data_IF_723269372924
#
_entry.id   IF_723269372924
#
_cell.length_a   1.000
_cell.length_b   1.000
_cell.length_c   1.000
_cell.angle_alpha   90.00
_cell.angle_beta   90.00
_cell.angle_gamma   90.00
#
_symmetry.space_group_name_H-M   'P 1'
#
loop_
_entity.id
_entity.type
_entity.pdbx_description
1 polymer ?
#
# COMPACT_ATOMS: atom_id res chain seq x y z
N UNK A 1 6.22 0.46 32.06
CA UNK A 1 6.40 1.94 33.10
C UNK A 1 6.54 1.59 34.39
N UNK A 2 7.26 -0.24 35.14
CA UNK A 2 7.42 -0.01 36.26
C UNK A 2 5.93 -0.38 37.50
N UNK A 3 4.92 0.22 37.08
CA UNK A 3 4.05 0.03 38.14
C UNK A 3 2.86 0.08 37.93
N UNK A 4 2.91 -1.67 37.75
CA UNK A 4 2.23 -2.99 37.58
C UNK A 4 1.34 -2.55 38.88
N UNK A 5 1.44 -2.45 40.19
CA UNK A 5 0.95 -2.12 41.42
C UNK A 5 -0.44 -1.37 40.91
N UNK A 6 0.16 -0.10 40.59
CA UNK A 6 -1.29 0.96 40.32
C UNK A 6 -2.39 0.37 39.96
N UNK A 7 -1.89 -0.64 38.69
CA UNK A 7 -3.48 -0.85 37.96
C UNK A 7 -4.30 -2.10 38.43
N UNK A 8 -2.98 -3.03 39.47
CA UNK A 8 -3.51 -4.13 40.54
C UNK A 8 -4.87 -2.95 41.66
N UNK A 9 -4.20 -2.02 42.17
CA UNK A 9 -5.09 -1.17 43.08
C UNK A 9 -6.13 -0.60 42.70
N UNK A 10 -5.84 -0.13 41.75
CA UNK A 10 -7.06 0.24 40.85
C UNK A 10 -8.41 -0.36 40.61
N UNK A 11 -8.33 -2.07 40.31
CA UNK A 11 -9.06 -2.90 39.96
C UNK A 11 -9.86 -3.36 41.38
N UNK A 12 -8.73 -2.95 42.15
CA UNK A 12 -9.21 -3.72 43.80
C UNK A 12 -9.35 -2.53 44.53
N UNK A 13 -9.76 -0.75 44.90
CA UNK A 13 -10.18 -0.13 45.40
C UNK A 13 -11.77 -0.27 45.32
N UNK A 14 -12.50 -0.13 46.43
CA UNK A 14 -13.92 0.08 46.65
C UNK A 14 -14.32 1.80 47.19
N UNK A 15 -12.77 2.28 46.92
CA UNK A 15 -13.04 3.76 46.97
C UNK A 15 -12.87 4.44 45.83
N UNK A 16 -13.80 5.78 45.25
CA UNK A 16 -14.34 6.10 43.31
C UNK A 16 -12.88 7.60 43.90
N UNK A 17 -12.77 8.03 44.92
CA UNK A 17 -11.63 9.07 44.99
C UNK A 17 -10.16 8.38 44.56
N UNK A 18 -9.93 7.78 45.07
CA UNK A 18 -8.86 6.82 45.20
C UNK A 18 -8.68 5.74 43.93
N UNK A 19 -9.75 5.60 43.28
CA UNK A 19 -9.84 5.10 41.96
C UNK A 19 -9.53 6.10 40.91
N UNK A 20 -10.12 7.30 40.72
CA UNK A 20 -10.09 8.30 39.93
C UNK A 20 -8.84 8.84 40.01
N UNK A 21 -8.00 9.02 41.28
CA UNK A 21 -6.54 9.30 41.26
C UNK A 21 -5.19 8.26 40.48
N UNK A 22 -5.60 7.04 40.95
CA UNK A 22 -5.13 5.52 40.01
C UNK A 22 -5.47 5.77 38.82
N UNK A 23 -6.74 6.22 38.39
CA UNK A 23 -7.09 6.01 36.81
C UNK A 23 -6.04 7.10 36.12
N UNK A 24 -5.86 8.49 36.70
CA UNK A 24 -5.80 9.72 36.10
C UNK A 24 -3.94 9.29 36.13
N UNK A 25 -3.23 8.79 36.94
CA UNK A 25 -1.71 8.07 37.15
C UNK A 25 -1.47 6.85 36.28
N UNK A 26 -2.56 6.08 35.85
CA UNK A 26 -2.20 5.43 34.40
C UNK A 26 -2.59 5.96 33.10
N UNK A 27 -3.24 7.12 33.47
CA UNK A 27 -3.65 7.75 32.05
C UNK A 27 -2.03 8.65 31.90
N UNK A 28 -1.39 8.81 32.48
CA UNK A 28 -0.36 9.67 32.52
C UNK A 28 1.35 8.67 32.17
N UNK A 29 1.05 7.57 32.35
CA UNK A 29 1.76 6.43 32.40
C UNK A 29 1.83 6.04 30.88
N UNK A 30 0.27 6.03 30.56
CA UNK A 30 -0.55 5.66 29.02
C UNK A 30 0.67 6.59 27.58
N UNK A 31 0.81 7.86 28.03
CA UNK A 31 0.77 8.98 27.11
C UNK A 31 2.33 8.69 27.53
N UNK A 32 2.83 8.84 28.39
CA UNK A 32 4.76 8.51 28.33
C UNK A 32 5.27 7.51 27.61
N UNK A 33 4.44 6.30 27.61
CA UNK A 33 4.56 4.56 27.09
C UNK A 33 4.51 4.86 25.38
N UNK A 34 3.37 6.05 25.09
CA UNK A 34 3.23 6.35 23.94
C UNK A 34 4.25 7.15 23.35
N UNK A 35 4.63 8.22 24.07
CA UNK A 35 6.01 9.20 23.36
C UNK A 35 6.77 7.97 23.11
N UNK A 36 7.58 7.25 24.40
CA UNK A 36 8.70 6.56 23.84
C UNK A 36 8.25 5.60 23.05
N UNK A 37 7.20 4.81 22.71
CA UNK A 37 6.94 3.92 21.90
C UNK A 37 7.03 4.83 20.61
N UNK A 38 6.77 5.71 20.32
CA UNK A 38 7.27 6.67 18.85
C UNK A 38 8.09 6.89 18.70
N UNK A 39 8.68 7.24 20.39
CA UNK A 39 10.65 7.24 20.06
C UNK A 39 11.46 6.05 19.20
N UNK A 40 11.05 5.09 19.99
CA UNK A 40 11.44 3.74 19.40
C UNK A 40 11.30 3.52 18.15
N UNK A 41 9.87 3.94 17.84
CA UNK A 41 9.47 3.63 16.89
C UNK A 41 10.13 4.20 15.23
N UNK A 42 10.84 5.00 15.28
CA UNK A 42 11.35 6.58 14.84
C UNK A 42 12.54 5.77 14.22
N UNK A 43 13.30 5.72 15.70
CA UNK A 43 14.69 5.07 15.51
C UNK A 43 14.83 3.57 14.81
N UNK A 44 13.88 2.71 14.99
CA UNK A 44 13.67 1.13 14.63
C UNK A 44 13.71 1.65 12.65
N UNK A 45 12.67 2.67 12.35
CA UNK A 45 12.65 2.64 11.10
C UNK A 45 14.12 3.53 10.30
N UNK A 46 14.38 4.34 11.11
CA UNK A 46 15.99 4.34 10.85
C UNK A 46 17.13 4.06 10.29
N UNK A 47 16.79 2.57 11.59
CA UNK A 47 18.22 1.41 11.07
C UNK A 47 17.64 0.51 9.89
N UNK A 48 16.05 0.37 10.13
CA UNK A 48 15.78 -0.33 8.88
C UNK A 48 15.96 0.00 7.45
N UNK A 49 15.67 1.65 7.48
CA UNK A 49 16.36 2.01 6.26
C UNK A 49 17.80 1.98 5.48
N UNK A 50 18.86 1.64 6.70
CA UNK A 50 20.27 1.34 7.07
C UNK A 50 20.13 -0.10 6.06
N UNK A 51 19.34 -1.01 6.59
CA UNK A 51 20.11 -1.80 6.18
C UNK A 51 20.09 -2.55 5.00
N UNK A 52 20.70 -3.67 4.28
CA UNK A 52 20.66 -4.05 3.07
C UNK A 52 19.29 -4.75 2.91
N UNK A 53 19.02 -4.94 1.66
CA UNK A 53 17.44 -5.46 0.99
C UNK A 53 17.65 -7.33 1.68
N UNK A 54 18.56 -7.72 1.48
CA UNK A 54 19.01 -9.31 1.92
C UNK A 54 19.24 -9.53 3.87
N UNK A 55 18.94 -8.18 4.50
CA UNK A 55 18.80 -8.09 6.14
C UNK A 55 17.31 -7.94 6.73
N UNK A 56 16.61 -7.38 4.83
CA UNK A 56 15.37 -7.44 5.75
C UNK A 56 14.05 -8.70 5.49
N UNK A 57 14.48 -9.53 5.36
CA UNK A 57 13.81 -10.69 5.65
C UNK A 57 13.13 -11.08 7.35
N UNK A 58 14.04 -10.62 8.01
CA UNK A 58 13.55 -11.18 9.46
C UNK A 58 14.11 -9.13 10.00
N UNK A 59 13.50 -8.17 10.60
CA UNK A 59 14.08 -7.70 11.25
C UNK A 59 14.77 -7.51 12.68
N UNK A 60 15.89 -7.60 12.81
CA UNK A 60 16.75 -7.76 13.90
C UNK A 60 17.25 -6.61 14.01
N UNK A 61 16.51 -5.67 15.50
CA UNK A 61 17.40 -4.44 15.43
C UNK A 61 17.31 -3.91 16.69
N UNK A 62 18.39 -3.22 17.19
CA UNK A 62 18.81 -3.49 18.73
C UNK A 62 19.18 -2.19 18.94
N UNK A 63 18.99 -1.58 19.89
CA UNK A 63 19.56 -0.40 21.21
C UNK A 63 19.74 -0.44 22.36
N UNK A 64 20.70 0.38 22.86
CA UNK A 64 20.71 0.41 24.72
C UNK A 64 19.43 1.67 24.80
N UNK A 65 19.05 2.21 24.33
CA UNK A 65 18.23 3.25 24.56
C UNK A 65 16.98 2.96 24.45
N UNK A 66 16.47 1.83 23.95
CA UNK A 66 15.02 1.49 23.93
C UNK A 66 14.41 0.57 25.42
N UNK A 67 13.13 1.46 25.75
CA UNK A 67 12.70 0.91 27.04
C UNK A 67 12.35 -0.64 26.63
N UNK A 68 12.85 -1.67 27.61
CA UNK A 68 12.58 -2.97 27.40
C UNK A 68 11.19 -3.07 27.69
N UNK A 69 10.12 -2.66 28.77
CA UNK A 69 9.19 -2.47 28.30
C UNK A 69 7.76 -1.82 27.19
N UNK A 70 8.82 -1.89 26.40
CA UNK A 70 8.01 -1.10 25.15
C UNK A 70 7.91 -1.62 23.66
N UNK A 71 9.52 -2.08 23.65
CA UNK A 71 10.07 -2.76 22.40
C UNK A 71 9.35 -3.88 21.83
N UNK A 72 8.22 -4.61 22.91
CA UNK A 72 7.43 -5.34 22.40
C UNK A 72 6.21 -4.98 21.65
N UNK A 73 5.83 -3.74 22.07
CA UNK A 73 4.56 -2.70 20.94
C UNK A 73 4.84 -2.74 19.83
N UNK A 74 6.32 -2.08 19.56
CA UNK A 74 7.14 -1.55 18.11
C UNK A 74 6.87 -2.94 17.36
N UNK A 75 7.63 -3.87 17.94
CA UNK A 75 7.94 -5.11 17.06
C UNK A 75 6.47 -5.96 16.72
N UNK A 76 5.30 -5.73 16.96
CA UNK A 76 4.13 -5.96 16.73
C UNK A 76 3.99 -5.28 15.44
N UNK A 77 3.99 -3.40 15.71
CA UNK A 77 3.45 -2.40 14.59
C UNK A 77 4.96 -3.08 13.10
N UNK A 78 5.86 -3.20 13.39
CA UNK A 78 7.12 -3.19 12.59
C UNK A 78 6.63 -4.68 11.92
N UNK A 79 6.51 -6.17 12.65
CA UNK A 79 5.88 -6.64 11.73
C UNK A 79 4.67 -6.81 10.91
N UNK A 80 3.52 -5.96 11.24
CA UNK A 80 2.62 -5.67 11.07
C UNK A 80 3.03 -4.85 9.34
N UNK A 81 3.71 -3.49 9.49
CA UNK A 81 4.16 -3.20 8.67
C UNK A 81 4.66 -3.50 7.61
N UNK A 82 5.62 -4.59 7.83
CA UNK A 82 7.07 -4.97 6.68
C UNK A 82 6.76 -6.05 6.45
N UNK A 83 5.71 -6.90 6.71
CA UNK A 83 4.70 -7.96 6.74
C UNK A 83 6.13 -9.18 6.78
N UNK A 84 6.75 -9.22 8.09
CA UNK A 84 8.10 -9.98 8.38
C UNK A 84 8.50 -10.00 9.75
N UNK A 85 8.88 -11.03 10.33
CA UNK A 85 8.98 -11.38 11.66
C UNK A 85 9.85 -10.01 12.47
N UNK A 86 9.35 -9.49 12.90
CA UNK A 86 10.47 -8.18 14.00
C UNK A 86 11.02 -9.13 15.46
N UNK A 87 11.97 -8.83 15.54
CA UNK A 87 12.96 -8.40 16.78
C UNK A 87 13.55 -7.60 17.73
N UNK A 88 13.08 -6.80 18.37
CA UNK A 88 13.43 -6.06 18.89
C UNK A 88 13.99 -5.76 20.23
N UNK A 89 15.70 -5.79 20.25
CA UNK A 89 16.57 -6.00 21.48
C UNK A 89 16.79 -4.63 21.69
N UNK A 90 16.06 -4.80 23.48
CA UNK A 90 17.25 -3.46 24.30
C UNK A 90 18.38 -4.37 24.71
N UNK A 91 19.52 -3.62 24.33
CA UNK A 91 20.60 -4.02 25.19
C UNK A 91 21.52 -2.89 26.39
N UNK A 92 21.77 -3.25 27.64
CA UNK A 92 22.29 -3.48 28.58
C UNK A 92 23.70 -4.16 29.11
N UNK A 93 24.40 -3.29 29.33
CA UNK A 93 25.82 -4.12 30.26
C UNK A 93 26.46 -5.59 29.40
N UNK A 94 26.17 -5.12 28.40
CA UNK A 94 26.46 -6.39 27.01
C UNK A 94 25.48 -7.57 26.81
N UNK A 95 24.61 -7.40 27.95
CA UNK A 95 23.39 -8.47 27.42
C UNK A 95 22.20 -7.55 26.73
N UNK A 96 21.46 -8.39 26.06
CA UNK A 96 20.09 -7.96 25.30
C UNK A 96 18.96 -8.82 25.88
N UNK A 97 18.08 -8.27 26.12
CA UNK A 97 16.78 -8.89 26.13
C UNK A 97 15.64 -8.43 25.01
N UNK A 98 15.29 -9.45 24.09
CA UNK A 98 14.35 -9.12 23.04
C UNK A 98 12.92 -9.56 23.40
N UNK A 99 12.34 -9.04 22.31
CA UNK A 99 11.27 -9.13 22.25
C UNK A 99 10.91 -9.46 20.59
N UNK A 100 10.12 -10.09 20.47
CA UNK A 100 9.47 -10.42 18.84
C UNK A 100 8.35 -10.70 18.92
N UNK A 101 8.01 -10.75 17.31
CA UNK A 101 6.43 -10.81 16.70
C UNK A 101 6.23 -11.77 15.65
N UNK A 102 5.66 -11.94 15.13
CA UNK A 102 5.37 -12.72 14.33
C UNK A 102 4.58 -12.02 12.97
N UNK A 103 4.62 -11.95 11.70
CA UNK A 103 3.68 -12.01 10.74
C UNK A 103 3.04 -13.31 10.64
N UNK A 104 1.40 -13.11 10.63
CA UNK A 104 0.79 -14.56 10.40
C UNK A 104 1.36 -15.40 9.86
N UNK A 105 0.98 -16.45 10.38
CA UNK A 105 2.07 -17.77 9.67
C UNK A 105 3.46 -18.05 9.76
N UNK A 106 4.48 -17.37 10.19
CA UNK A 106 5.27 -18.10 10.87
C UNK A 106 5.47 -17.79 12.46
N UNK A 107 6.51 -19.33 12.45
CA UNK A 107 6.48 -19.91 13.68
C UNK A 107 8.13 -18.97 14.64
N UNK A 108 7.57 -18.55 15.26
CA UNK A 108 8.81 -17.61 16.31
C UNK A 108 9.50 -18.47 16.43
N UNK A 109 8.59 -19.76 17.93
CA UNK A 109 9.51 -20.38 18.55
C UNK A 109 10.25 -21.28 18.07
N UNK A 110 10.00 -22.05 16.81
CA UNK A 110 10.91 -22.88 15.95
C UNK A 110 11.88 -21.98 15.50
N UNK A 111 11.51 -21.17 15.00
CA UNK A 111 12.94 -20.07 14.88
C UNK A 111 13.59 -19.70 15.63
N UNK A 112 13.33 -19.16 16.29
CA UNK A 112 14.29 -19.31 18.20
C UNK A 112 14.92 -20.46 18.25
N UNK A 113 14.38 -21.74 18.13
CA UNK A 113 14.75 -22.78 18.62
C UNK A 113 15.87 -23.44 17.78
N UNK A 114 16.00 -23.23 16.47
CA UNK A 114 16.97 -22.67 15.27
C UNK A 114 17.86 -22.14 15.19
N UNK A 115 17.98 -21.26 15.77
CA UNK A 115 19.20 -19.81 16.83
C UNK A 115 19.94 -20.42 17.98
N UNK A 116 18.84 -21.42 19.14
CA UNK A 116 18.92 -21.46 19.97
C UNK A 116 21.03 -21.48 20.75
N UNK A 117 21.96 -21.58 19.56
CA UNK A 117 23.13 -21.50 20.06
C UNK A 117 23.53 -20.62 20.08
N UNK A 118 22.83 -19.34 20.01
CA UNK A 118 23.60 -17.82 20.28
C UNK A 118 22.70 -17.21 21.12
N UNK A 119 21.76 -17.93 21.68
CA UNK A 119 20.87 -17.22 22.91
C UNK A 119 21.28 -18.17 24.06
N UNK A 120 21.04 -17.11 25.27
CA UNK A 120 20.93 -17.00 26.80
C UNK A 120 19.57 -18.17 27.13
N UNK A 121 19.03 -18.01 26.27
CA UNK A 121 17.71 -18.44 26.79
C UNK A 121 16.08 -17.82 26.32
N UNK A 122 15.42 -18.85 26.04
CA UNK A 122 14.19 -17.82 24.98
C UNK A 122 13.01 -18.82 25.70
N UNK A 123 11.66 -18.42 25.09
CA UNK A 123 10.29 -18.95 25.62
C UNK A 123 9.21 -17.90 24.59
N UNK A 124 7.98 -18.04 24.49
CA UNK A 124 7.00 -18.12 24.39
C UNK A 124 6.21 -18.90 23.04
N UNK A 125 5.13 -18.12 22.34
CA UNK A 125 4.63 -18.90 21.48
C UNK A 125 4.87 -18.86 20.33
N UNK A 126 3.91 -18.84 18.76
CA UNK A 126 4.30 -19.12 17.52
C UNK A 126 4.23 -16.97 17.20
N UNK A 127 3.21 -16.68 17.68
CA UNK A 127 3.37 -15.42 17.11
C UNK A 127 4.23 -14.21 18.02
N UNK A 128 4.49 -15.02 19.29
CA UNK A 128 4.97 -13.51 19.90
C UNK A 128 6.30 -14.29 21.03
N UNK A 129 7.37 -14.06 20.99
CA UNK A 129 8.38 -14.81 22.31
C UNK A 129 9.25 -13.94 22.50
N UNK A 130 10.03 -14.14 23.27
CA UNK A 130 11.06 -13.37 24.22
C UNK A 130 12.46 -13.88 24.28
N UNK A 131 13.49 -13.90 23.93
CA UNK A 131 14.69 -13.97 24.35
C UNK A 131 15.82 -13.48 25.09
N UNK A 132 17.00 -13.72 25.48
CA UNK A 132 18.02 -13.06 25.85
C UNK A 132 19.56 -13.83 25.50
N UNK A 133 20.36 -12.68 24.64
CA UNK A 133 21.48 -12.66 23.83
C UNK A 133 22.63 -12.18 24.50
N UNK A 134 23.54 -12.35 24.12
CA UNK A 134 25.04 -11.42 24.01
C UNK A 134 24.93 -10.73 23.23
N UNK A 135 25.47 -9.26 23.48
CA UNK A 135 25.48 -8.21 22.43
C UNK A 135 26.39 -8.66 21.03
N UNK A 136 27.84 -9.72 21.08
CA UNK A 136 28.25 -9.67 20.35
C UNK A 136 27.47 -11.10 19.08
N UNK A 137 26.37 -11.42 19.42
CA UNK A 137 25.72 -12.72 18.88
C UNK A 137 24.31 -12.14 18.20
N UNK A 138 24.31 -10.35 18.56
CA UNK A 138 23.28 -10.06 17.55
C UNK A 138 23.68 -9.75 15.82
N UNK A 139 24.54 -9.75 15.69
CA UNK A 139 25.28 -9.93 14.45
C UNK A 139 24.99 -11.32 13.83
N UNK A 140 25.49 -12.26 14.65
CA UNK A 140 25.15 -13.53 13.79
C UNK A 140 23.51 -14.24 14.29
N UNK A 141 22.87 -13.77 15.10
CA UNK A 141 21.99 -14.20 15.46
C UNK A 141 20.65 -13.49 13.80
N UNK A 142 20.95 -12.25 13.65
CA UNK A 142 20.66 -11.56 12.39
C UNK A 142 20.46 -11.89 11.04
N UNK A 143 21.86 -12.69 10.58
CA UNK A 143 22.26 -13.58 9.79
C UNK A 143 21.64 -14.64 9.38
N UNK A 144 21.33 -15.81 10.75
CA UNK A 144 21.25 -17.00 10.95
C UNK A 144 19.45 -16.28 10.92
N UNK A 145 18.89 -15.70 11.23
CA UNK A 145 17.06 -15.17 11.20
C UNK A 145 16.94 -15.46 9.97
N UNK A 146 17.32 -14.35 9.12
CA UNK A 146 17.26 -13.81 8.39
C UNK A 146 17.73 -14.93 6.87
N UNK A 147 18.39 -15.98 7.64
CA UNK A 147 19.16 -17.10 6.17
C UNK A 147 17.33 -18.33 6.44
N UNK A 148 17.20 -17.91 7.76
CA UNK A 148 15.47 -19.21 8.47
C UNK A 148 14.80 -18.65 7.62
N UNK A 149 14.39 -17.38 7.82
CA UNK A 149 13.00 -16.65 7.05
C UNK A 149 12.98 -17.15 5.38
N UNK A 150 14.41 -16.45 5.08
CA UNK A 150 13.87 -17.15 3.54
C UNK A 150 13.88 -18.42 2.92
N UNK A 151 14.80 -18.98 4.16
CA UNK A 151 14.58 -20.76 3.38
C UNK A 151 12.85 -21.06 3.90
N UNK A 152 12.31 -20.92 4.72
CA UNK A 152 11.18 -21.17 5.24
C UNK A 152 9.74 -20.05 3.92
N UNK A 153 9.82 -18.93 3.64
CA UNK A 153 9.11 -18.93 3.25
C UNK A 153 9.27 -18.85 1.34
N UNK A 154 10.52 -19.40 1.52
CA UNK A 154 10.77 -19.89 -0.34
C UNK A 154 11.18 -17.84 -0.80
N UNK A 155 11.23 -18.46 -2.20
CA UNK A 155 11.41 -16.97 -3.19
C UNK A 155 10.51 -15.62 -2.89
N UNK A 156 8.97 -16.32 -2.50
CA UNK A 156 7.63 -15.14 -1.93
C UNK A 156 8.13 -14.51 -1.17
N UNK A 157 8.81 -13.09 -0.59
CA UNK A 157 8.34 -12.73 0.30
C UNK A 157 6.78 -12.96 0.60
N UNK A 158 6.39 -12.56 2.27
CA UNK A 158 5.12 -12.66 2.44
C UNK A 158 4.34 -11.21 2.18
N UNK A 159 3.74 -10.93 1.00
CA UNK A 159 2.94 -9.85 0.62
C UNK A 159 1.83 -9.96 1.98
N UNK A 160 1.71 -8.52 2.49
CA UNK A 160 0.78 -8.26 3.23
C UNK A 160 -0.69 -8.19 2.33
N UNK A 161 -1.75 -9.02 3.01
CA UNK A 161 -2.48 -8.99 2.34
C UNK A 161 -3.85 -8.88 3.46
N UNK A 162 -4.68 -7.53 2.24
CA UNK A 162 -6.02 -7.95 3.36
C UNK A 162 -7.07 -8.10 2.63
N UNK A 163 -7.99 -8.64 3.51
CA UNK A 163 -9.00 -9.74 3.18
C UNK A 163 -10.19 -8.73 3.06
N UNK A 164 -10.74 -8.81 2.59
CA UNK A 164 -12.37 -7.60 1.71
C UNK A 164 -13.05 -8.72 2.13
N UNK A 165 -13.69 -8.41 3.23
CA UNK A 165 -15.48 -9.54 3.22
C UNK A 165 -16.35 -9.28 2.44
N UNK A 166 -16.66 -7.87 1.71
CA UNK A 166 -17.59 -7.37 0.36
C UNK A 166 -17.32 -6.50 -0.21
N UNK A 167 -17.00 -6.76 -1.13
CA UNK A 167 -17.34 -5.52 -2.57
C UNK A 167 -18.38 -4.63 -2.40
N UNK A 168 -18.63 -3.42 -2.14
CA UNK A 168 -20.12 -2.63 -2.71
C UNK A 168 -20.20 -2.49 -3.56
N UNK A 169 -21.49 -3.24 -3.88
CA UNK A 169 -21.90 -3.16 -5.38
C UNK A 169 -23.08 -1.77 -5.91
N UNK A 170 -23.72 -1.69 -5.01
CA UNK A 170 -24.22 -0.26 -5.10
C UNK A 170 -23.79 1.02 -3.85
N UNK A 171 -23.28 2.02 -4.72
CA UNK A 171 -22.31 3.19 -3.43
C UNK A 171 -23.77 3.81 -2.54
N UNK A 172 -25.62 3.22 -3.44
CA UNK A 172 -26.61 3.86 -2.71
C UNK A 172 -26.52 2.74 -1.00
N UNK A 173 -26.46 2.03 -1.39
CA UNK A 173 -26.31 0.90 0.24
C UNK A 173 -25.88 1.33 1.51
N UNK A 174 -24.73 2.36 0.91
CA UNK A 174 -23.80 2.69 2.08
C UNK A 174 -24.87 3.70 3.10
N UNK A 175 -25.07 3.61 4.29
CA UNK A 175 -26.34 4.10 4.94
C UNK A 175 -25.93 4.29 6.42
N UNK A 176 -26.48 4.78 7.18
CA UNK A 176 -26.67 5.07 8.40
C UNK A 176 -27.60 3.71 8.90
N UNK A 177 -27.94 3.26 8.43
CA UNK A 177 -29.42 2.71 8.45
C UNK A 177 -28.31 1.23 8.79
N UNK A 178 -27.57 1.03 7.46
CA UNK A 178 -26.80 -0.05 7.22
C UNK A 178 -25.56 -0.27 8.74
N UNK A 179 -24.91 0.94 9.17
CA UNK A 179 -23.85 1.45 10.20
C UNK A 179 -24.97 0.51 11.61
N UNK A 180 -25.76 0.85 11.90
CA UNK A 180 -26.75 0.34 12.57
C UNK A 180 -27.15 -1.33 13.04
N UNK A 181 -27.40 -1.70 11.45
CA UNK A 181 -27.30 -2.97 11.38
C UNK A 181 -26.13 -3.99 11.82
N UNK A 182 -25.38 -3.54 10.85
CA UNK A 182 -23.80 -4.19 11.41
C UNK A 182 -22.98 -4.01 12.75
N UNK A 183 -24.01 -2.81 13.49
CA UNK A 183 -23.58 -2.79 14.76
C UNK A 183 -24.20 -3.78 15.77
N UNK A 184 -25.12 -4.82 15.49
CA UNK A 184 -25.65 -5.79 15.89
C UNK A 184 -24.56 -7.45 15.92
N UNK A 185 -23.44 -6.76 15.14
CA UNK A 185 -22.45 -8.51 14.81
C UNK A 185 -21.15 -7.93 16.03
N UNK A 186 -21.54 -6.85 16.94
CA UNK A 186 -20.69 -6.65 17.90
C UNK A 186 -21.21 -7.30 19.50
N UNK A 187 -19.95 -8.04 20.28
CA UNK A 187 -18.73 -7.27 20.36
C UNK A 187 -17.41 -8.05 19.46
N UNK A 188 -16.89 -6.99 18.50
CA UNK A 188 -15.84 -7.40 17.75
C UNK A 188 -14.26 -7.53 18.56
N UNK A 189 -13.37 -8.46 17.85
CA UNK A 189 -12.28 -8.69 18.54
C UNK A 189 -11.40 -10.05 17.74
N UNK A 190 -10.67 -10.30 18.51
CA UNK A 190 -10.13 -11.31 17.78
C UNK A 190 -11.70 -12.88 18.01
N UNK A 191 -11.06 -13.89 16.64
CA UNK A 191 -12.64 -14.41 16.17
C UNK A 191 -13.74 -13.67 15.65
N UNK A 192 -14.02 -12.51 15.76
CA UNK A 192 -15.06 -11.78 15.00
C UNK A 192 -14.56 -10.19 14.93
N UNK A 193 -13.46 -10.51 13.89
CA UNK A 193 -12.92 -9.11 13.46
C UNK A 193 -14.04 -8.03 12.80
N UNK A 194 -14.25 -6.49 12.50
CA UNK A 194 -14.95 -5.87 12.15
C UNK A 194 -14.98 -6.43 10.83
N UNK A 195 -16.02 -6.26 10.33
CA UNK A 195 -16.36 -6.73 8.47
C UNK A 195 -15.62 -5.27 7.66
N UNK A 196 -14.97 -5.69 6.87
CA UNK A 196 -13.97 -5.03 5.81
C UNK A 196 -14.68 -5.14 4.68
N UNK A 197 -15.16 -3.89 3.99
CA UNK A 197 -15.51 -3.31 3.06
C UNK A 197 -14.66 -2.65 1.68
N UNK A 198 -15.19 -2.84 0.35
CA UNK A 198 -14.11 -2.53 -0.49
C UNK A 198 -15.89 -1.63 -1.56
N UNK A 199 -14.79 -0.36 -1.70
CA UNK A 199 -15.19 0.64 -2.58
C UNK A 199 -14.53 0.31 -4.05
N UNK A 200 -14.78 0.27 -5.24
CA UNK A 200 -14.17 -0.17 -6.29
C UNK A 200 -14.08 0.49 -7.24
N UNK A 201 -13.02 1.65 -7.53
CA UNK A 201 -13.19 2.21 -9.05
C UNK A 201 -13.80 3.98 -8.24
N UNK A 202 -13.76 4.39 -6.86
CA UNK A 202 -13.92 5.51 -7.03
C UNK A 202 -13.49 6.45 -6.87
N UNK A 203 -13.81 7.75 -6.87
CA UNK A 203 -13.04 9.33 -7.41
C UNK A 203 -12.67 10.08 -6.23
N UNK A 204 -11.40 10.39 -5.96
CA UNK A 204 -11.10 10.83 -5.10
C UNK A 204 -11.14 12.64 -5.10
N UNK A 205 -12.13 13.06 -4.60
CA UNK A 205 -12.52 14.32 -4.89
C UNK A 205 -11.91 15.55 -4.11
N UNK A 206 -12.07 15.23 -3.08
CA UNK A 206 -10.90 15.86 -2.00
C UNK A 206 -10.23 14.92 -1.06
N UNK A 207 -8.58 15.76 -1.05
CA UNK A 207 -7.66 15.03 -0.19
C UNK A 207 -7.11 15.91 0.88
N UNK A 208 -6.95 16.15 2.04
CA UNK A 208 -6.73 16.75 2.87
C UNK A 208 -6.12 16.35 4.13
N UNK A 209 -4.75 16.89 4.54
CA UNK A 209 -3.97 16.46 5.89
C UNK A 209 -4.96 17.20 6.55
N UNK A 210 -4.91 16.51 8.02
CA UNK A 210 -5.27 16.23 9.43
C UNK A 210 -4.52 16.23 10.80
N UNK A 211 -4.90 16.52 11.64
CA UNK A 211 -4.30 15.91 12.85
C UNK A 211 -2.78 16.36 12.98
N UNK A 212 -2.54 17.41 12.76
CA UNK A 212 -0.85 18.50 12.68
C UNK A 212 -0.15 17.39 11.27
N UNK A 213 -1.23 16.79 10.22
CA UNK A 213 -0.20 15.67 9.46
C UNK A 213 0.06 14.76 9.55
N UNK A 214 -0.97 14.03 10.29
CA UNK A 214 -0.68 12.53 10.54
C UNK A 214 -2.02 11.43 10.36
N UNK A 215 -2.86 12.40 9.92
CA UNK A 215 -3.62 11.75 9.32
C UNK A 215 -4.20 12.06 7.81
N UNK A 216 -4.76 11.28 6.90
CA UNK A 216 -6.26 11.78 5.63
C UNK A 216 -7.31 11.78 5.79
N UNK A 217 -7.93 12.73 5.68
CA UNK A 217 -8.96 13.23 5.40
C UNK A 217 -9.30 13.20 3.92
N UNK A 218 -10.40 12.52 2.99
CA UNK A 218 -10.20 11.99 1.96
C UNK A 218 -12.29 11.80 1.45
N UNK A 219 -12.56 12.88 0.35
CA UNK A 219 -13.79 12.79 -0.04
C UNK A 219 -13.87 12.13 -1.19
N UNK A 220 -14.85 10.88 -1.73
CA UNK A 220 -14.45 9.98 -2.28
C UNK A 220 -16.49 10.20 -3.24
N UNK A 221 -16.42 9.87 -4.61
CA UNK A 221 -17.21 10.30 -5.18
C UNK A 221 -17.39 8.40 -5.56
N UNK A 222 -18.87 8.06 -6.02
CA UNK A 222 -18.88 6.79 -6.56
C UNK A 222 -20.44 7.49 -7.18
N UNK A 223 -20.71 7.33 -8.64
CA UNK A 223 -21.83 7.70 -9.05
C UNK A 223 -22.44 8.90 -8.86
N UNK A 224 -23.36 9.34 -8.30
CA UNK A 224 -24.28 10.25 -7.55
C UNK A 224 -24.02 10.17 -6.00
N UNK A 225 -23.18 9.19 -5.47
CA UNK A 225 -22.51 9.64 -3.93
C UNK A 225 -21.40 9.72 -3.68
N UNK A 226 -21.56 10.35 -2.51
CA UNK A 226 -20.27 10.80 -1.92
C UNK A 226 -19.83 10.77 -0.20
N UNK A 227 -18.80 10.19 -0.05
CA UNK A 227 -18.82 9.53 1.53
C UNK A 227 -17.41 10.49 1.92
N UNK A 228 -17.70 10.51 3.20
CA UNK A 228 -16.36 11.21 4.03
C UNK A 228 -15.47 10.28 4.12
N UNK A 229 -14.31 10.49 4.54
CA UNK A 229 -13.58 9.33 4.78
C UNK A 229 -11.92 9.70 5.66
N UNK A 230 -11.58 8.88 6.46
CA UNK A 230 -10.50 9.02 7.18
C UNK A 230 -9.63 7.70 7.05
N UNK A 231 -8.12 8.07 6.44
CA UNK A 231 -7.51 7.48 6.98
C UNK A 231 -6.36 7.91 7.96
N UNK A 232 -6.45 6.91 8.92
CA UNK A 232 -5.51 7.11 9.58
C UNK A 232 -4.03 6.55 9.85
N UNK A 233 -3.32 7.47 10.44
CA UNK A 233 -1.80 7.59 10.37
C UNK A 233 -1.06 7.10 9.20
N UNK A 234 -1.48 7.59 7.59
CA UNK A 234 -1.24 7.97 6.82
C UNK A 234 -0.86 9.04 6.04
N UNK A 235 -0.02 9.56 6.00
CA UNK A 235 0.30 11.27 5.14
C UNK A 235 0.23 11.18 3.79
N UNK A 236 -0.22 12.53 2.89
CA UNK A 236 -0.39 12.32 1.77
C UNK A 236 0.62 12.15 0.78
N UNK A 237 1.86 11.78 1.24
CA UNK A 237 3.28 11.66 0.61
C UNK A 237 3.04 10.25 1.09
N UNK A 238 3.13 9.87 1.97
CA UNK A 238 2.84 7.88 2.01
C UNK A 238 1.46 7.47 1.08
N UNK A 239 0.95 8.08 0.91
CA UNK A 239 -0.35 7.65 0.41
C UNK A 239 -0.14 7.24 -1.17
N UNK A 240 0.47 8.33 -2.00
CA UNK A 240 0.75 8.23 -3.04
C UNK A 240 -0.27 8.67 -3.80
N UNK A 241 -1.57 8.97 -3.40
CA UNK A 241 -2.79 9.26 -4.44
C UNK A 241 -3.16 10.66 -4.66
N UNK A 242 -4.01 11.24 -5.44
CA UNK A 242 -4.19 12.81 -5.96
C UNK A 242 -5.45 12.82 -6.33
N UNK A 243 -5.76 14.19 -5.94
CA UNK A 243 -7.49 14.86 -6.01
C UNK A 243 -7.57 14.26 -7.88
N UNK A 244 -8.66 13.98 -8.25
CA UNK A 244 -9.08 13.43 -9.51
C UNK A 244 -8.71 11.76 -10.06
N UNK A 245 -7.99 11.49 -8.78
CA UNK A 245 -7.40 9.79 -9.36
C UNK A 245 -8.78 8.85 -8.57
N UNK A 246 -8.78 7.88 -9.68
CA UNK A 246 -9.73 6.56 -9.33
C UNK A 246 -8.94 5.87 -8.45
N UNK A 247 -9.48 5.57 -7.48
CA UNK A 247 -9.19 4.04 -6.29
C UNK A 247 -9.93 3.45 -5.78
N UNK A 248 -9.26 2.24 -5.26
CA UNK A 248 -10.15 1.21 -4.47
C UNK A 248 -9.84 1.06 -3.09
N UNK A 249 -10.84 1.80 -2.46
CA UNK A 249 -11.01 1.98 -1.22
C UNK A 249 -11.55 0.43 -0.22
N UNK A 250 -10.42 0.48 0.67
CA UNK A 250 -10.59 -0.98 1.76
C UNK A 250 -11.05 -0.27 2.78
N UNK A 251 -12.22 -0.26 3.41
CA UNK A 251 -12.79 0.25 4.77
C UNK A 251 -13.72 -0.53 5.84
N UNK A 252 -14.04 0.14 7.26
CA UNK A 252 -14.96 -0.08 7.80
C UNK A 252 -16.01 0.75 7.64
N UNK A 253 -17.04 0.41 7.15
CA UNK A 253 -18.48 1.54 7.37
C UNK A 253 -18.71 1.89 9.52
N UNK A 254 -18.74 3.27 9.36
CA UNK A 254 -19.04 3.65 10.55
C UNK A 254 -20.12 4.91 10.44
N UNK A 255 -20.49 5.18 11.77
CA UNK A 255 -20.62 6.79 12.12
C UNK A 255 -20.09 7.42 13.02
N UNK A 256 -19.32 8.61 11.96
CA UNK A 256 -18.64 9.55 13.52
C UNK A 256 -19.65 10.49 13.83
N UNK A 257 -19.71 10.81 15.05
CA UNK A 257 -20.21 12.23 15.64
C UNK A 257 -19.45 12.99 16.25
N UNK A 258 -19.78 14.03 15.52
CA UNK A 258 -18.94 14.79 16.14
C UNK A 258 -19.92 16.45 16.27
N UNK A 259 -19.48 17.17 17.08
CA UNK A 259 -20.30 18.21 17.91
C UNK A 259 -21.91 17.91 17.73
N UNK A 260 -22.29 16.80 18.07
CA UNK A 260 -23.79 16.23 18.48
C UNK A 260 -24.46 16.04 17.24
N UNK A 261 -23.76 15.60 15.87
CA UNK A 261 -23.90 16.11 14.73
C UNK A 261 -23.66 13.97 14.25
N UNK A 262 -24.10 13.11 13.86
CA UNK A 262 -23.47 12.09 13.72
C UNK A 262 -23.87 11.76 11.56
N UNK A 263 -22.60 11.57 11.43
CA UNK A 263 -22.58 11.77 9.61
C UNK A 263 -21.80 9.77 8.92
N UNK A 264 -22.19 9.24 8.56
CA UNK A 264 -21.49 7.78 7.87
C UNK A 264 -20.43 8.77 7.73
N UNK A 265 -19.32 7.54 7.46
CA UNK A 265 -17.36 7.97 7.42
C UNK A 265 -17.36 7.03 7.16
N UNK A 266 -16.49 6.26 6.32
CA UNK A 266 -15.88 5.60 5.78
C UNK A 266 -14.06 5.28 6.32
N UNK A 267 -13.81 4.28 7.28
CA UNK A 267 -12.48 4.21 8.15
C UNK A 267 -11.80 3.40 7.22
N UNK A 268 -10.70 4.57 6.42
CA UNK A 268 -9.85 3.41 5.81
C UNK A 268 -9.03 2.80 6.27
N UNK A 269 -8.93 1.35 5.61
CA UNK A 269 -7.63 0.67 5.64
C UNK A 269 -6.70 0.43 5.06
N UNK A 270 -6.91 0.66 3.83
CA UNK A 270 -5.67 0.61 2.64
C UNK A 270 -6.78 1.17 1.34
N UNK A 271 -5.97 1.89 0.40
CA UNK A 271 -5.90 2.69 -0.80
C UNK A 271 -5.01 2.55 -1.95
N UNK A 272 -5.69 2.13 -2.78
CA UNK A 272 -4.89 1.75 -4.18
C UNK A 272 -5.54 2.31 -5.13
N UNK A 273 -4.61 2.90 -6.35
CA UNK A 273 -4.91 3.16 -7.66
C UNK A 273 -6.07 2.12 -7.80
N UNK A 274 -6.85 2.69 -9.00
CA UNK A 274 -8.15 1.38 -9.34
C UNK A 274 -7.72 0.61 -9.99
N UNK A 275 -8.06 -0.48 -10.20
CA UNK A 275 -7.91 -1.75 -10.92
C UNK A 275 -8.77 -2.01 -12.27
N UNK A 276 -9.84 -1.40 -11.79
CA UNK A 276 -11.63 -1.11 -12.25
C UNK A 276 -11.58 -0.39 -13.25
N UNK A 277 -11.53 -0.78 -14.49
CA UNK A 277 -12.06 0.01 -15.40
C UNK A 277 -13.38 1.04 -15.53
N UNK A 278 -13.25 2.16 -15.79
CA UNK A 278 -14.64 3.16 -16.20
C UNK A 278 -16.11 2.76 -16.96
N UNK A 279 -16.42 2.86 -17.36
CA UNK A 279 -17.14 2.73 -18.59
C UNK A 279 -16.93 3.01 -19.63
N UNK A 280 -16.50 4.16 -19.79
CA UNK A 280 -15.58 5.14 -21.09
C UNK A 280 -13.98 4.67 -21.11
N UNK A 281 -13.34 4.11 -20.21
CA UNK A 281 -12.66 2.86 -20.26
C UNK A 281 -12.48 1.97 -20.82
N UNK A 282 -13.38 1.31 -20.60
CA UNK A 282 -13.53 0.01 -21.23
C UNK A 282 -14.36 0.21 -23.21
N UNK A 283 -14.78 1.58 -23.30
CA UNK A 283 -15.13 1.55 -24.45
C UNK A 283 -13.60 1.93 -25.05
N UNK A 284 -12.80 2.58 -24.79
CA UNK A 284 -11.54 2.84 -25.32
C UNK A 284 -10.36 1.97 -25.42
N UNK A 285 -10.74 0.47 -24.20
CA UNK A 285 -9.71 -0.40 -24.83
C UNK A 285 -10.36 -1.26 -25.64
N UNK A 286 -12.09 -1.33 -25.82
CA UNK A 286 -11.99 -1.91 -26.55
C UNK A 286 -12.35 -1.68 -27.70
N UNK A 287 -12.50 0.00 -28.20
CA UNK A 287 -12.07 0.54 -29.95
C UNK A 287 -10.81 -0.03 -30.15
N UNK A 288 -9.59 0.64 -29.18
CA UNK A 288 -8.32 -0.06 -29.48
C UNK A 288 -7.87 -1.74 -29.92
N UNK A 289 -8.64 -2.38 -29.30
CA UNK A 289 -8.29 -3.67 -29.59
C UNK A 289 -9.09 -4.17 -30.90
N UNK A 290 -10.30 -3.58 -30.92
CA UNK A 290 -11.24 -4.09 -32.11
C UNK A 290 -10.33 -3.31 -33.39
N UNK A 291 -9.46 -2.04 -33.60
CA UNK A 291 -8.46 -1.65 -34.61
C UNK A 291 -7.36 -2.34 -34.93
N UNK A 292 -6.76 -3.12 -33.26
CA UNK A 292 -5.57 -3.88 -33.78
C UNK A 292 -6.31 -5.29 -34.14
N UNK A 293 -7.46 -5.92 -34.09
CA UNK A 293 -7.75 -6.96 -34.82
C UNK A 293 -7.83 -6.90 -36.45
N UNK A 294 -7.74 -5.39 -36.90
CA UNK A 294 -7.81 -4.99 -38.19
C UNK A 294 -8.98 -4.21 -38.54
N UNK A 295 -10.10 -3.80 -37.58
CA UNK A 295 -11.05 -3.52 -37.96
C UNK A 295 -10.92 -2.30 -38.20
N UNK A 296 -11.97 -1.06 -39.19
CA UNK A 296 -11.38 0.00 -39.67
C UNK A 296 -12.37 1.30 -38.60
N UNK A 297 -11.60 2.24 -38.58
CA UNK A 297 -11.97 3.27 -37.48
C UNK A 297 -13.56 3.63 -38.40
N UNK A 298 -14.18 4.41 -37.65
CA UNK A 298 -15.06 5.44 -37.81
C UNK A 298 -14.37 6.63 -38.05
N UNK A 299 -14.82 7.88 -38.61
CA UNK A 299 -14.40 9.24 -38.70
C UNK A 299 -14.42 9.99 -37.17
N UNK A 300 -15.38 9.70 -36.72
CA UNK A 300 -15.02 10.11 -35.33
C UNK A 300 -13.96 9.35 -34.52
N UNK A 301 -13.76 8.19 -34.45
CA UNK A 301 -12.73 7.56 -33.59
C UNK A 301 -11.44 7.48 -34.11
N UNK A 302 -11.64 7.98 -35.62
CA UNK A 302 -9.74 8.86 -35.83
C UNK A 302 -9.58 9.88 -35.83
N UNK A 303 -10.71 10.80 -35.27
CA UNK A 303 -10.38 12.16 -35.14
C UNK A 303 -9.89 12.23 -33.25
N UNK A 304 -10.38 11.01 -32.64
CA UNK A 304 -10.19 10.80 -31.07
C UNK A 304 -8.85 10.27 -30.83
N UNK A 305 -8.54 9.53 -32.09
CA UNK A 305 -7.01 8.37 -32.25
C UNK A 305 -6.04 9.33 -33.03
N UNK A 306 -6.41 10.92 -33.14
CA UNK A 306 -5.73 11.77 -34.14
C UNK A 306 -4.57 12.21 -33.00
N UNK A 307 -3.38 11.19 -33.21
CA UNK A 307 -2.26 11.52 -32.19
C UNK A 307 -0.95 11.95 -32.46
N UNK A 308 -0.12 13.01 -32.67
CA UNK A 308 0.77 13.82 -33.27
C UNK A 308 1.96 13.29 -32.44
N UNK A 309 2.72 13.20 -33.50
CA UNK A 309 4.28 13.03 -33.43
C UNK A 309 4.63 13.61 -31.98
N UNK A 310 4.79 15.09 -31.42
CA UNK A 310 4.98 15.39 -30.23
C UNK A 310 4.23 14.45 -28.91
N UNK A 311 2.85 14.39 -29.35
CA UNK A 311 2.16 13.42 -28.36
C UNK A 311 2.39 12.31 -27.98
N UNK A 312 3.40 11.41 -29.27
CA UNK A 312 3.96 10.19 -28.57
C UNK A 312 5.04 10.70 -28.38
N UNK A 313 5.73 11.34 -28.55
CA UNK A 313 6.96 11.77 -27.42
C UNK A 313 6.84 11.96 -26.24
N UNK A 314 5.96 12.73 -25.95
CA UNK A 314 5.33 13.22 -24.95
C UNK A 314 5.01 11.81 -23.98
N UNK A 315 4.23 10.62 -24.43
CA UNK A 315 3.49 9.52 -23.86
C UNK A 315 5.09 8.53 -23.56
N UNK A 316 5.64 8.63 -24.44
CA UNK A 316 6.89 7.37 -24.79
C UNK A 316 7.67 8.04 -22.93
N UNK A 317 7.77 9.14 -23.15
CA UNK A 317 8.62 10.10 -22.03
C UNK A 317 7.97 10.03 -20.42
N UNK A 318 6.59 9.96 -20.89
CA UNK A 318 5.65 9.80 -19.87
C UNK A 318 5.77 7.92 -18.84
N UNK A 319 5.75 7.25 -20.24
CA UNK A 319 6.13 6.08 -19.75
C UNK A 319 7.38 5.86 -19.17
N UNK A 320 8.79 5.89 -19.63
CA UNK A 320 10.02 6.23 -19.51
C UNK A 320 10.01 6.48 -17.84
N UNK A 321 9.65 7.64 -17.82
CA UNK A 321 9.18 7.99 -16.11
C UNK A 321 8.62 6.81 -15.27
N UNK A 322 7.70 6.16 -15.29
CA UNK A 322 7.07 5.43 -14.85
C UNK A 322 7.84 3.67 -14.58
N UNK A 323 8.98 3.86 -15.56
CA UNK A 323 9.94 2.34 -15.64
C UNK A 323 10.54 2.65 -14.76
N UNK A 324 11.37 2.50 -13.90
CA UNK A 324 12.95 3.18 -12.91
C UNK A 324 13.78 1.53 -13.52
N UNK A 325 14.95 2.20 -13.82
CA UNK A 325 15.96 1.30 -14.60
C UNK A 325 15.27 0.67 -15.63
N UNK A 326 14.09 1.26 -16.49
CA UNK A 326 13.79 0.90 -17.74
C UNK A 326 13.20 -0.61 -17.59
N UNK A 327 12.44 -0.58 -16.74
CA UNK A 327 11.50 -2.15 -16.63
C UNK A 327 10.57 -2.07 -15.13
N UNK A 328 9.65 -2.87 -15.43
CA UNK A 328 8.54 -2.57 -14.68
C UNK A 328 7.51 -3.32 -14.51
N UNK A 329 6.99 -4.30 -13.20
CA UNK A 329 5.60 -4.77 -13.53
C UNK A 329 4.93 -3.49 -12.81
N UNK A 330 3.56 -3.29 -13.62
CA UNK A 330 2.82 -2.35 -13.45
C UNK A 330 1.34 -2.77 -13.51
N UNK A 331 0.42 -2.51 -12.80
CA UNK A 331 -1.04 -2.50 -12.95
C UNK A 331 -1.22 -1.74 -14.23
N UNK A 332 -1.89 -2.66 -15.64
CA UNK A 332 -2.39 -1.56 -16.86
C UNK A 332 -3.00 -0.41 -16.65
N UNK A 333 -4.24 -0.31 -15.81
CA UNK A 333 -5.10 0.74 -16.00
C UNK A 333 -4.61 2.05 -15.07
N UNK A 334 -3.88 1.98 -14.07
CA UNK A 334 -3.27 2.98 -13.52
C UNK A 334 -1.97 3.43 -14.25
N UNK A 335 -1.18 2.47 -14.77
CA UNK A 335 -0.42 3.02 -15.43
C UNK A 335 -0.75 3.73 -17.00
N UNK A 336 -1.58 3.44 -17.81
CA UNK A 336 -1.92 4.23 -18.90
C UNK A 336 -2.84 5.65 -18.51
N UNK A 337 -3.34 4.97 -17.00
CA UNK A 337 -4.15 6.90 -16.62
C UNK A 337 -3.05 7.83 -16.35
N UNK A 338 -1.73 7.30 -15.67
CA UNK A 338 -0.73 7.85 -15.18
C UNK A 338 0.03 8.33 -16.05
N UNK A 339 -0.10 7.81 -17.08
CA UNK A 339 1.23 7.97 -18.65
C UNK A 339 0.25 8.99 -19.40
N UNK A 340 -1.04 9.10 -19.86
CA UNK A 340 -1.61 9.90 -20.69
C UNK A 340 -2.24 10.97 -19.54
N UNK A 341 -2.20 11.11 -18.51
CA UNK A 341 -2.20 12.87 -17.86
C UNK A 341 -0.71 13.11 -17.66
N UNK A 342 0.43 12.57 -17.32
CA UNK A 342 1.76 13.11 -17.56
C UNK A 342 2.13 13.53 -19.01
N UNK A 343 1.34 12.82 -20.33
CA UNK A 343 1.53 13.88 -21.29
C UNK A 343 0.64 14.47 -21.65
N UNK A 344 -0.25 14.75 -21.39
CA UNK A 344 -1.56 15.78 -20.93
C UNK A 344 -2.25 15.57 -22.59
N UNK A 345 -2.62 16.39 -23.05
CA UNK A 345 -3.47 16.36 -24.52
C UNK A 345 -5.38 16.16 -24.48
N UNK A 346 -5.73 15.70 -25.19
CA UNK A 346 -7.31 15.26 -25.69
C UNK A 346 -7.18 14.08 -24.81
N UNK A 347 -8.14 13.18 -24.32
CA UNK A 347 -8.30 11.22 -24.55
C UNK A 347 -6.63 11.25 -24.02
N UNK A 348 -6.57 11.15 -22.97
CA UNK A 348 -5.50 11.16 -22.46
C UNK A 348 -5.14 9.47 -22.20
N UNK A 349 -6.47 8.80 -21.52
CA UNK A 349 -6.26 7.29 -21.49
C UNK A 349 -5.98 6.59 -23.16
N UNK A 350 -7.36 7.24 -23.43
CA UNK A 350 -7.14 6.38 -25.06
C UNK A 350 -5.78 6.35 -25.67
N UNK A 351 -5.44 7.31 -25.64
CA UNK A 351 -4.20 7.82 -27.10
C UNK A 351 -2.98 7.40 -25.95
N UNK A 352 -3.24 6.69 -24.41
CA UNK A 352 -2.36 6.00 -23.82
C UNK A 352 -2.31 4.57 -24.14
N UNK A 353 -3.25 3.89 -24.12
CA UNK A 353 -3.60 2.67 -24.39
C UNK A 353 -3.11 2.18 -26.02
N UNK A 354 -3.71 3.37 -26.72
CA UNK A 354 -2.77 3.45 -28.16
C UNK A 354 -1.58 3.19 -28.71
N UNK A 355 -0.97 4.18 -27.83
CA UNK A 355 0.51 4.10 -27.39
C UNK A 355 0.93 3.11 -27.42
N UNK A 356 1.10 2.39 -25.93
CA UNK A 356 1.50 1.39 -25.71
C UNK A 356 1.24 0.49 -26.69
N UNK A 357 0.23 -0.17 -27.58
CA UNK A 357 0.03 -1.15 -29.06
C UNK A 357 1.06 -0.49 -29.65
N UNK A 358 1.33 1.04 -29.74
CA UNK A 358 2.33 1.38 -31.44
C UNK A 358 3.65 1.03 -30.30
N UNK A 359 4.08 1.34 -29.39
CA UNK A 359 5.20 0.92 -29.39
C UNK A 359 5.84 -0.35 -28.89
N UNK A 360 5.02 -1.37 -28.62
CA UNK A 360 5.11 -2.73 -28.77
C UNK A 360 5.38 -2.88 -30.26
N UNK A 361 4.69 -2.62 -30.96
CA UNK A 361 4.57 -3.27 -32.57
C UNK A 361 6.02 -2.76 -33.09
N UNK A 362 6.30 -0.92 -32.44
CA UNK A 362 7.43 -0.99 -32.87
C UNK A 362 8.45 -0.98 -31.82
N UNK A 363 8.95 -1.79 -31.08
CA UNK A 363 9.87 -2.33 -30.51
C UNK A 363 10.48 -1.50 -29.54
N UNK A 364 9.79 -0.48 -28.82
CA UNK A 364 9.97 0.42 -28.53
C UNK A 364 10.29 0.15 -26.88
N UNK A 365 9.03 -0.66 -26.61
CA UNK A 365 8.58 -1.66 -25.57
C UNK A 365 8.49 -3.10 -25.97
N UNK A 366 8.44 -3.45 -24.74
CA UNK A 366 8.30 -5.15 -24.51
C UNK A 366 6.93 -5.21 -23.67
N UNK A 367 6.00 -5.52 -24.04
CA UNK A 367 5.03 -5.87 -22.86
C UNK A 367 4.59 -7.08 -22.73
N UNK A 368 4.51 -7.61 -21.47
CA UNK A 368 4.21 -9.13 -21.35
C UNK A 368 2.87 -9.15 -20.57
N UNK A 369 1.81 -9.74 -20.81
CA UNK A 369 0.53 -9.82 -19.25
C UNK A 369 1.13 -10.89 -18.51
N UNK A 370 1.42 -10.71 -17.13
CA UNK A 370 1.28 -11.54 -16.05
C UNK A 370 -0.37 -12.00 -15.80
N UNK A 371 -1.19 -10.98 -15.12
CA UNK A 371 -2.31 -12.03 -15.24
C UNK A 371 -3.67 -10.93 -16.29
N UNK A 372 -4.67 -10.67 -15.99
CA UNK A 372 -5.58 -10.28 -16.47
C UNK A 372 -5.51 -8.40 -16.04
N UNK A 373 -4.82 -7.90 -14.97
CA UNK A 373 -4.24 -6.72 -14.52
C UNK A 373 -2.96 -6.22 -14.77
N UNK A 374 -1.81 -6.99 -14.28
CA UNK A 374 -0.65 -7.02 -14.42
C UNK A 374 0.07 -7.22 -15.89
N UNK A 375 0.99 -6.20 -15.84
CA UNK A 375 2.25 -5.71 -17.18
C UNK A 375 2.95 -6.04 -16.52
N UNK A 376 4.08 -6.86 -17.23
CA UNK A 376 5.73 -6.67 -16.96
C UNK A 376 5.81 -6.06 -18.66
N UNK A 377 6.70 -4.66 -18.47
CA UNK A 377 6.82 -3.91 -19.43
C UNK A 377 8.23 -3.52 -19.19
N UNK A 378 8.73 -3.22 -20.26
CA UNK A 378 10.25 -3.19 -20.42
C UNK A 378 10.68 -2.34 -21.75
N UNK A 379 11.74 -1.16 -21.83
CA UNK A 379 12.36 -0.37 -22.84
C UNK A 379 13.34 -1.33 -23.53
N UNK A 380 12.94 -1.14 -24.93
CA UNK A 380 13.67 -1.78 -25.64
C UNK A 380 14.91 -0.88 -25.82
N UNK A 381 16.62 -0.95 -26.12
CA UNK A 381 17.32 0.09 -27.05
C UNK A 381 17.01 -0.59 -28.30
N UNK A 382 16.85 1.21 -29.07
CA UNK A 382 17.45 1.15 -30.46
C UNK A 382 18.58 2.17 -30.75
N UNK A 383 18.61 1.53 -31.55
CA UNK A 383 19.75 2.14 -32.30
C UNK A 383 20.11 3.72 -33.41
N UNK A 384 18.68 3.42 -33.94
CA UNK A 384 18.36 4.35 -35.12
C UNK A 384 16.82 5.31 -34.69
N UNK A 385 16.68 6.21 -35.85
CA UNK A 385 15.61 6.82 -35.86
C UNK A 385 14.35 5.57 -35.99
N UNK A 386 13.14 5.19 -34.88
CA UNK A 386 11.90 4.43 -34.99
C UNK A 386 10.77 5.02 -35.86
N UNK A 387 10.40 4.96 -36.96
CA UNK A 387 9.04 5.50 -37.75
C UNK A 387 8.22 4.44 -37.27
N UNK A 388 7.60 5.21 -36.08
CA UNK A 388 6.07 5.28 -36.08
C UNK A 388 4.85 4.87 -36.78
N UNK A 389 4.88 5.30 -37.85
CA UNK A 389 3.79 4.93 -38.97
C UNK A 389 3.96 3.68 -39.57
N UNK A 390 4.89 2.97 -39.75
CA UNK A 390 5.19 2.03 -40.43
C UNK A 390 4.31 0.96 -39.27
N UNK A 391 3.51 1.39 -38.32
CA UNK A 391 2.50 0.65 -37.63
C UNK A 391 1.52 0.24 -38.39
N UNK A 392 0.82 -0.60 -38.78
CA UNK A 392 -0.43 -1.12 -39.24
C UNK A 392 -1.62 -0.22 -38.96
N UNK A 393 -1.63 -0.05 -37.84
CA UNK A 393 -2.98 0.43 -36.84
C UNK A 393 -2.79 1.78 -37.37
N UNK A 394 -1.56 2.56 -37.15
CA UNK A 394 -1.08 4.37 -37.71
C UNK A 394 -1.87 4.18 -38.81
N UNK A 395 -1.38 3.50 -40.05
CA UNK A 395 -1.67 3.73 -41.48
C UNK A 395 -3.10 3.51 -41.66
N UNK A 396 -3.76 2.85 -40.77
CA UNK A 396 -5.43 2.82 -40.83
C UNK A 396 -6.44 3.78 -40.62
N UNK A 397 -5.54 4.46 -39.58
CA UNK A 397 -6.44 5.98 -38.82
C UNK A 397 -6.07 7.17 -39.63
N UNK A 398 -5.04 6.98 -40.53
CA UNK A 398 -4.31 8.20 -41.27
C UNK A 398 -5.23 7.77 -43.05
N UNK A 399 -5.75 6.90 -43.28
CA UNK A 399 -6.15 6.60 -44.82
C UNK A 399 -7.49 7.13 -45.43
N UNK A 400 -8.17 8.31 -44.06
CA UNK A 400 -9.10 9.12 -44.26
C UNK A 400 -8.40 10.74 -44.72
N UNK A 401 -7.62 10.81 -43.94
CA UNK A 401 -7.05 12.68 -44.15
C UNK A 401 -5.19 12.28 -44.81
N UNK A 402 -5.71 12.91 -45.80
CA UNK A 402 -4.63 13.42 -46.77
C UNK A 402 -2.70 13.16 -46.31
N UNK A 403 -2.54 12.01 -47.56
CA UNK A 403 -0.81 12.15 -47.89
C UNK A 403 -0.08 13.45 -47.38
N UNK A 404 0.93 12.52 -46.31
CA UNK A 404 2.12 13.41 -45.73
C UNK A 404 3.51 13.14 -46.19
N UNK A 405 3.96 13.88 -47.21
CA UNK A 405 5.28 13.58 -47.87
C UNK A 405 6.11 14.53 -46.97
N UNK A 406 6.54 13.58 -45.81
CA UNK A 406 7.63 14.13 -44.91
C UNK A 406 8.43 12.97 -44.29
N UNK A 407 9.79 12.24 -44.47
CA UNK A 407 10.67 12.32 -43.79
C UNK A 407 11.32 13.15 -43.10
N UNK A 408 10.54 13.80 -41.95
CA UNK A 408 11.49 13.95 -40.66
C UNK A 408 11.96 12.93 -39.69
N UNK A 409 13.23 13.16 -39.39
CA UNK A 409 13.90 12.70 -38.40
C UNK A 409 13.16 12.61 -36.83
N UNK A 410 13.78 11.52 -36.13
CA UNK A 410 13.51 11.96 -34.43
C UNK A 410 14.21 12.38 -34.25
#
# INVERSE_FOLDING_TARGET
>A
MGAADLAADLLETGDFQRAEELARALCDLNRERQTVEQDICADAMRQIESLPESARSALVLASDEWHQGVVGIVASRLSEKYACPSFMIHTQEGMGKGSCRSFGGFNLFAALEACSSLLEGFGGHELAAGFTIRKENIAPFRDKMNGYVRAHCGKGIPVSALEIDAAVTDPVDLTMDEVEQLGRLEPYGAGNPRPVFALLGARVEVLQSVGQGRHLKLQLSKGLCRFDAIFFSVTEEECGIRVGDRVDAAFYLQGNTFRGRTTLQLQMIDLRLSRVPSRHETENLELVRRLVRGASPTAQEADRLNVSLDQFRALLKAMRRLLPGGRARVAMLPFLRTAGELAGGREPFLRSALALTVFEERKLLRVAAVDEELLDIALLPWEDSVDLYACPLLQKLRAGAEIWEGREAL
#
